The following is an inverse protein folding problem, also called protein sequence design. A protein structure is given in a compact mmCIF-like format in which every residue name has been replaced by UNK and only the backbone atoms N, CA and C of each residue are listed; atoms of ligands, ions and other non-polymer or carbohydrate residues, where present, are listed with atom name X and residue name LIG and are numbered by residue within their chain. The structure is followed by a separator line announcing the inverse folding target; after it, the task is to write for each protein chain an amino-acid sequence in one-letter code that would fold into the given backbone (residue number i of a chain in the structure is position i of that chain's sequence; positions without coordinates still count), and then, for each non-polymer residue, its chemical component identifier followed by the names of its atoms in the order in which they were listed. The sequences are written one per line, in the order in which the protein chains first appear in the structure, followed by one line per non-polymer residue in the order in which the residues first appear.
data_IF_720675766850
#
_entry.id   IF_720675766850
#
_cell.length_a   1.000
_cell.length_b   1.000
_cell.length_c   1.000
_cell.angle_alpha   90.00
_cell.angle_beta   90.00
_cell.angle_gamma   90.00
#
_symmetry.space_group_name_H-M   'P 1'
#
loop_
_entity.id
_entity.type
_entity.pdbx_description
1 polymer ?
#
# COMPACT_ATOMS: atom_id res chain seq x y z
N UNK A 1 -2.64 -7.84 -22.86
CA UNK A 1 -1.33 -8.86 -23.66
C UNK A 1 -0.47 -8.50 -22.23
N UNK A 2 0.05 -9.80 -21.45
CA UNK A 2 0.83 -9.88 -20.72
C UNK A 2 2.73 -9.22 -20.69
N UNK A 3 2.44 -8.49 -20.01
CA UNK A 3 3.56 -7.61 -19.48
C UNK A 3 4.72 -8.31 -18.48
N UNK A 4 5.41 -9.57 -18.73
CA UNK A 4 5.74 -9.72 -17.82
C UNK A 4 6.88 -8.69 -16.94
N UNK A 5 7.51 -7.84 -17.39
CA UNK A 5 8.26 -6.95 -16.59
C UNK A 5 7.30 -5.99 -16.04
N UNK A 6 6.19 -5.57 -16.20
CA UNK A 6 5.16 -4.82 -15.10
C UNK A 6 5.52 -5.47 -13.57
N UNK A 7 4.57 -7.02 -13.97
CA UNK A 7 4.63 -7.86 -12.60
C UNK A 7 5.64 -7.94 -12.00
N UNK A 8 7.14 -8.16 -12.61
CA UNK A 8 8.66 -8.58 -11.95
C UNK A 8 8.65 -6.67 -11.33
N UNK A 9 8.53 -5.73 -11.92
CA UNK A 9 8.76 -4.62 -11.21
C UNK A 9 7.69 -4.01 -10.13
N UNK A 10 6.56 -4.17 -10.48
CA UNK A 10 5.40 -4.24 -9.24
C UNK A 10 5.84 -5.45 -7.82
N UNK A 11 5.71 -6.59 -8.30
CA UNK A 11 5.97 -7.05 -7.35
C UNK A 11 7.90 -7.05 -5.85
N UNK A 12 8.08 -6.09 -7.01
CA UNK A 12 9.59 -5.24 -6.03
C UNK A 12 9.04 -4.04 -5.46
N UNK A 13 8.13 -3.18 -6.01
CA UNK A 13 7.46 -2.13 -5.29
C UNK A 13 6.82 -2.55 -4.16
N UNK A 14 5.64 -3.86 -4.38
CA UNK A 14 5.23 -4.23 -3.17
C UNK A 14 5.76 -4.43 -1.49
N UNK A 15 7.06 -5.47 -2.43
CA UNK A 15 8.07 -5.78 -1.37
C UNK A 15 8.57 -5.20 -0.77
N UNK A 16 9.11 -4.02 -1.20
CA UNK A 16 9.97 -3.08 -0.44
C UNK A 16 8.68 -2.35 0.26
N UNK A 17 7.60 -1.84 0.01
CA UNK A 17 6.74 -0.85 0.56
C UNK A 17 5.75 -2.15 1.69
N UNK A 18 6.25 -2.57 1.54
CA UNK A 18 5.74 -3.54 2.36
C UNK A 18 6.22 -3.68 3.79
N UNK A 19 7.75 -3.52 3.46
CA UNK A 19 9.29 -3.63 4.74
C UNK A 19 8.87 -2.31 5.07
N UNK A 20 9.11 -1.23 4.33
CA UNK A 20 9.06 -0.13 4.72
C UNK A 20 7.48 0.70 6.02
N UNK A 21 6.84 -0.07 5.42
CA UNK A 21 5.55 -0.12 5.83
C UNK A 21 5.39 -0.40 7.51
N UNK A 22 5.95 -1.62 7.21
CA UNK A 22 5.75 -2.48 8.96
C UNK A 22 6.76 -1.64 9.26
N UNK A 23 7.69 -0.96 8.94
CA UNK A 23 8.49 0.02 9.74
C UNK A 23 8.45 1.12 10.01
N UNK A 24 7.77 1.64 9.56
CA UNK A 24 6.54 2.94 10.03
C UNK A 24 5.77 2.41 11.10
N UNK A 25 4.82 1.06 10.90
CA UNK A 25 3.91 0.74 12.17
C UNK A 25 4.89 0.15 13.28
N UNK A 26 6.17 -0.31 13.18
CA UNK A 26 6.67 -0.31 14.11
C UNK A 26 6.81 0.53 15.60
N UNK A 27 6.60 0.51 16.69
CA UNK A 27 6.94 1.65 17.59
C UNK A 27 8.49 1.53 18.16
N UNK A 28 9.52 2.02 16.94
CA UNK A 28 10.80 1.99 18.10
C UNK A 28 11.33 3.16 18.48
N UNK A 29 11.97 3.13 19.87
CA UNK A 29 12.00 4.09 19.99
C UNK A 29 12.63 5.10 19.32
N UNK A 30 13.88 4.95 18.26
CA UNK A 30 14.37 5.45 17.61
C UNK A 30 13.82 6.24 16.48
N UNK A 31 12.78 6.14 16.42
CA UNK A 31 11.45 6.88 15.10
C UNK A 31 11.09 7.87 16.23
N UNK A 32 10.59 9.05 15.27
CA UNK A 32 9.89 9.57 15.57
C UNK A 32 8.59 9.72 15.20
N UNK A 33 7.13 10.31 15.71
CA UNK A 33 6.09 10.18 14.75
C UNK A 33 6.32 10.48 13.57
N UNK A 34 6.54 11.75 13.09
CA UNK A 34 6.93 12.26 12.05
C UNK A 34 7.07 11.19 11.03
N UNK A 35 8.08 10.74 11.41
CA UNK A 35 9.05 9.50 10.25
C UNK A 35 8.24 8.44 10.56
N UNK A 36 8.01 7.94 11.73
CA UNK A 36 7.17 6.86 11.29
C UNK A 36 5.66 6.54 10.46
N UNK A 37 4.92 8.26 10.61
CA UNK A 37 4.23 8.55 9.27
C UNK A 37 4.77 8.16 8.08
N UNK A 38 5.80 9.33 7.81
CA UNK A 38 6.50 8.86 6.70
C UNK A 38 6.45 7.86 5.59
N UNK A 39 7.37 6.98 6.58
CA UNK A 39 7.22 5.26 6.63
C UNK A 39 6.21 4.68 6.04
N UNK A 40 4.97 5.32 6.95
CA UNK A 40 3.44 4.18 6.50
C UNK A 40 3.22 4.87 5.05
N UNK A 41 3.56 6.12 4.86
CA UNK A 41 2.94 6.79 3.30
C UNK A 41 3.27 5.97 2.73
N UNK A 42 4.42 6.39 2.42
CA UNK A 42 5.33 5.59 1.07
C UNK A 42 5.90 4.45 1.09
N UNK A 43 5.31 3.20 2.31
CA UNK A 43 5.28 2.20 2.62
C UNK A 43 3.55 1.28 1.70
N UNK A 44 2.61 2.58 1.64
CA UNK A 44 1.55 1.96 1.18
C UNK A 44 1.40 2.62 -0.47
N UNK A 45 2.12 3.98 -0.87
CA UNK A 45 2.33 4.30 -1.57
C UNK A 45 3.11 3.01 -2.97
N UNK A 46 4.04 2.72 -2.18
CA UNK A 46 4.90 1.60 -2.94
C UNK A 46 4.23 0.65 -3.70
N UNK A 47 3.11 -0.29 -2.30
CA UNK A 47 2.73 -1.11 -2.09
C UNK A 47 1.15 -0.94 -3.40
N UNK A 48 0.16 0.15 -2.96
CA UNK A 48 -1.06 0.79 -4.04
C UNK A 48 -0.26 0.85 -5.86
N UNK A 49 0.95 1.55 -5.43
CA UNK A 49 1.44 1.20 -7.06
C UNK A 49 1.93 -0.11 -7.27
N UNK A 50 2.52 -0.54 -6.82
CA UNK A 50 3.51 -2.14 -7.31
C UNK A 50 1.92 -3.12 -7.14
N UNK A 51 1.11 -3.00 -6.52
CA UNK A 51 -0.23 -4.32 -6.74
C UNK A 51 -1.00 -3.82 -7.97
N UNK A 52 -1.13 -2.11 -8.32
CA UNK A 52 -1.77 -1.44 -9.71
C UNK A 52 -0.49 -2.28 -11.25
N UNK A 53 0.78 -1.87 -10.79
CA UNK A 53 1.73 -2.85 -12.08
C UNK A 53 1.47 -4.35 -12.32
N UNK A 54 1.63 -4.80 -11.05
CA UNK A 54 0.98 -6.32 -11.37
C UNK A 54 -0.26 -6.68 -11.67
N UNK A 55 -1.02 -5.80 -11.37
CA UNK A 55 -2.78 -6.35 -12.24
C UNK A 55 -2.56 -5.88 -13.33
N UNK A 56 -2.01 -4.76 -13.86
CA UNK A 56 -1.94 -4.17 -15.31
C UNK A 56 -1.18 -4.39 -16.20
N UNK A 57 -0.05 -5.57 -15.69
CA UNK A 57 0.96 -6.40 -15.71
C UNK A 57 -0.19 -7.99 -16.84
N UNK A 58 -0.68 -8.29 -15.71
CA UNK A 58 -1.12 -9.60 -16.41
C UNK A 58 -2.33 -8.95 -17.50
N UNK A 59 -2.62 -10.50 -18.46
CA UNK A 59 -3.30 -10.37 -19.70
C UNK A 59 -4.29 -10.79 -19.71
N UNK A 60 -4.21 -11.51 -19.08
CA UNK A 60 -6.14 -12.07 -18.06
C UNK A 60 -6.64 -12.47 -16.72
N UNK A 61 -7.91 -12.10 -16.66
CA UNK A 61 -8.48 -11.53 -15.91
C UNK A 61 -7.88 -12.91 -15.14
N UNK A 62 -7.74 -13.12 -14.01
CA UNK A 62 -7.59 -14.04 -12.46
C UNK A 62 -7.21 -13.81 -11.29
N UNK A 63 -7.76 -14.57 -10.51
CA UNK A 63 -7.72 -14.49 -9.11
C UNK A 63 -6.69 -13.55 -8.53
N UNK A 64 -5.60 -13.40 -8.89
CA UNK A 64 -4.34 -12.43 -8.32
C UNK A 64 -4.76 -11.17 -9.39
N UNK A 65 -4.73 -10.84 -10.33
CA UNK A 65 -5.31 -10.00 -10.74
C UNK A 65 -6.19 -9.43 -9.95
N UNK A 66 -7.71 -9.77 -9.69
CA UNK A 66 -8.59 -9.19 -8.47
C UNK A 66 -7.93 -9.24 -7.43
N UNK A 67 -7.23 -9.87 -6.47
CA UNK A 67 -6.66 -9.78 -5.53
C UNK A 67 -5.86 -8.30 -5.24
N UNK A 68 -4.82 -8.14 -6.33
CA UNK A 68 -4.14 -6.64 -6.43
C UNK A 68 -4.61 -5.54 -6.42
N UNK A 69 -5.70 -5.90 -7.60
CA UNK A 69 -6.38 -3.98 -7.45
C UNK A 69 -7.10 -4.26 -6.28
N UNK A 70 -7.92 -5.07 -5.55
CA UNK A 70 -8.18 -5.21 -3.73
C UNK A 70 -7.31 -4.54 -3.26
N UNK A 71 -6.37 -5.03 -3.13
CA UNK A 71 -5.02 -4.18 -2.31
C UNK A 71 -4.62 -3.06 -2.58
N UNK A 72 -4.52 -2.85 -4.09
CA UNK A 72 -4.36 -1.55 -4.42
C UNK A 72 -5.30 -0.20 -3.99
N UNK A 73 -6.07 -0.45 -4.05
CA UNK A 73 -7.21 0.09 -3.15
C UNK A 73 -7.19 0.16 -1.86
N UNK A 74 -7.28 -0.92 -1.22
CA UNK A 74 -6.58 -0.51 0.65
C UNK A 74 -6.01 0.13 0.70
N UNK A 75 -4.42 -0.07 0.35
CA UNK A 75 -3.76 0.91 0.48
C UNK A 75 -3.53 2.50 -0.23
N UNK A 76 -4.81 3.10 -1.14
CA UNK A 76 -5.20 3.90 -1.36
C UNK A 76 -6.38 4.36 -0.37
N UNK A 77 -6.76 3.59 0.24
CA UNK A 77 -7.69 3.72 1.38
C UNK A 77 -7.29 3.94 2.40
N UNK A 78 -5.81 3.41 3.24
CA UNK A 78 -4.95 3.78 4.04
C UNK A 78 -4.21 5.38 3.77
N UNK A 79 -4.03 5.51 2.44
CA UNK A 79 -3.01 7.10 2.40
C UNK A 79 -4.45 8.10 2.37
N UNK A 80 -5.18 7.57 2.20
CA UNK A 80 -6.55 8.81 2.18
C UNK A 80 -6.28 9.26 3.52
N UNK A 81 -6.35 8.00 4.79
CA UNK A 81 -7.03 8.44 5.95
C UNK A 81 -5.31 9.29 6.25
N UNK A 82 -4.38 9.03 6.20
CA UNK A 82 -2.80 9.22 6.45
C UNK A 82 -2.38 10.74 5.95
N UNK A 83 -3.14 11.04 4.65
CA UNK A 83 -2.82 12.43 4.23
C UNK A 83 -3.61 13.30 4.27
N UNK A 84 -5.08 12.87 4.23
CA UNK A 84 -5.92 14.04 4.41
C UNK A 84 -6.79 14.44 5.96
N UNK A 85 -6.78 15.47 6.00
CA UNK A 85 -6.62 16.29 7.40
C UNK A 85 -8.27 15.94 8.04
N UNK A 86 -8.74 14.67 7.79
CA UNK A 86 -9.68 14.38 8.75
C UNK A 86 -9.56 14.66 9.93
N UNK A 87 -10.87 14.40 10.73
CA UNK A 87 -11.06 13.84 12.33
C UNK A 87 -10.37 12.36 12.51
N UNK A 88 -9.89 12.62 13.86
CA UNK A 88 -8.84 11.37 14.58
C UNK A 88 -9.75 9.87 14.23
N UNK A 89 -10.81 10.07 14.82
CA UNK A 89 -11.93 8.61 14.78
C UNK A 89 -11.83 8.40 12.66
N UNK A 90 -11.86 9.36 11.61
CA UNK A 90 -11.99 9.00 10.36
C UNK A 90 -10.51 8.38 9.79
N UNK A 91 -9.83 8.98 10.53
CA UNK A 91 -8.23 8.49 10.18
C UNK A 91 -8.08 7.45 10.29
N UNK A 92 -8.47 6.93 11.72
CA UNK A 92 -8.63 5.45 12.23
C UNK A 92 -9.06 4.42 11.47
N UNK A 93 -10.52 4.73 11.26
CA UNK A 93 -11.44 4.03 10.28
C UNK A 93 -11.15 3.68 9.23
N UNK A 94 -10.53 4.66 8.73
CA UNK A 94 -9.62 4.89 7.01
C UNK A 94 -8.73 3.32 6.78
N UNK A 95 -7.64 3.65 7.75
CA UNK A 95 -6.48 3.35 8.35
C UNK A 95 -7.03 1.59 8.46
N UNK A 96 -7.63 1.03 9.29
CA UNK A 96 -8.32 0.06 9.66
C UNK A 96 -9.06 -0.71 8.29
N UNK A 97 -10.31 0.04 7.53
CA UNK A 97 -10.85 -0.23 6.68
C UNK A 97 -9.75 -0.73 5.38
N UNK A 98 -8.82 0.02 5.43
CA UNK A 98 -7.83 0.23 4.01
C UNK A 98 -6.82 -1.01 4.31
N UNK A 99 -6.56 -0.89 6.06
CA UNK A 99 -5.91 -2.26 5.44
C UNK A 99 -6.39 -3.99 6.22
N UNK A 100 -8.45 -3.85 6.01
CA UNK A 100 -8.62 -5.12 6.07
C UNK A 100 -9.16 -5.61 4.76
N UNK A 101 -8.82 -5.01 3.78
CA UNK A 101 -9.19 -5.11 2.13
C UNK A 101 -7.89 -5.07 1.75
#
# INVERSE_FOLDING_TARGET
MDDPIKEIVGAWFVAVGTIIAAIGSTPLKRLNSELRKDLNVWGNVLQATGNGLEADGQGEISLELIGNEIQSIGNVTVLTGLIIEFEDETQKKLEIAGNWI
#
